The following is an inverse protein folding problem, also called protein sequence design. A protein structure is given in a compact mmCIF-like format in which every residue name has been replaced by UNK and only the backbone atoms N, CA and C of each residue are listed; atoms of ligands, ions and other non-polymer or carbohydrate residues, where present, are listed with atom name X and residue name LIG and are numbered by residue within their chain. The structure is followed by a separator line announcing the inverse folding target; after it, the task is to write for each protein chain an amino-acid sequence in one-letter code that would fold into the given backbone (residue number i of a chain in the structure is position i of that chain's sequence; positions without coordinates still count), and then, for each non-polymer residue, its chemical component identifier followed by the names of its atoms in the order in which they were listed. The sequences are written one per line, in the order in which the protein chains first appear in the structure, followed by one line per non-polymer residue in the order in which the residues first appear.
data_IF_101700162034
#
_entry.id   IF_101700162034
#
_cell.length_a   1.000
_cell.length_b   1.000
_cell.length_c   1.000
_cell.angle_alpha   90.00
_cell.angle_beta   90.00
_cell.angle_gamma   90.00
#
_symmetry.space_group_name_H-M   'P 1'
#
loop_
_entity.id
_entity.type
_entity.pdbx_description
1 polymer ?
#
# COMPACT_ATOMS: atom_id res chain seq x y z
N UNK A 1 32.38 -1.19 -33.62
CA UNK A 1 33.50 0.04 -32.68
C UNK A 1 34.01 1.30 -33.19
N UNK A 2 34.20 1.91 -32.48
CA UNK A 2 35.81 3.05 -32.82
C UNK A 2 36.73 2.95 -32.70
N UNK A 3 37.74 3.50 -33.54
CA UNK A 3 39.16 3.20 -32.97
C UNK A 3 39.30 4.35 -31.84
N UNK A 4 41.04 3.76 -31.35
CA UNK A 4 41.27 4.66 -29.84
C UNK A 4 41.54 5.90 -30.66
N UNK A 5 41.59 7.19 -29.82
CA UNK A 5 42.38 8.38 -29.59
C UNK A 5 43.61 8.19 -30.18
N UNK A 6 44.38 9.40 -30.60
CA UNK A 6 45.96 9.06 -31.44
C UNK A 6 46.74 8.50 -29.80
N UNK A 7 45.83 9.35 -28.59
CA UNK A 7 46.72 9.08 -27.58
C UNK A 7 46.89 7.71 -26.87
N UNK A 8 46.54 6.77 -27.19
CA UNK A 8 45.85 5.65 -27.02
C UNK A 8 46.17 4.44 -28.22
N UNK A 9 46.49 2.94 -27.56
CA UNK A 9 46.94 2.27 -28.56
C UNK A 9 45.79 1.49 -29.82
N UNK A 10 46.01 1.93 -31.08
CA UNK A 10 45.79 1.85 -32.12
C UNK A 10 44.66 0.58 -32.32
N UNK A 11 45.26 -0.76 -31.30
CA UNK A 11 44.64 -2.14 -31.00
C UNK A 11 43.48 -1.63 -30.06
N UNK A 12 42.99 -0.69 -29.39
CA UNK A 12 42.09 -0.29 -28.83
C UNK A 12 40.81 -0.16 -29.32
N UNK A 13 39.56 -0.58 -29.02
CA UNK A 13 38.15 -0.37 -29.54
C UNK A 13 36.91 -0.10 -28.65
N UNK A 14 36.46 1.27 -29.09
CA UNK A 14 34.98 1.46 -28.03
C UNK A 14 34.37 1.18 -28.61
N UNK A 15 33.26 0.54 -27.71
CA UNK A 15 32.23 0.26 -27.91
C UNK A 15 30.55 0.93 -27.65
N UNK A 16 30.30 1.99 -28.38
CA UNK A 16 29.32 3.06 -28.11
C UNK A 16 28.45 2.77 -27.65
N UNK A 17 27.97 1.19 -27.63
CA UNK A 17 26.68 0.98 -26.91
C UNK A 17 26.43 0.31 -25.66
N UNK A 18 28.03 -0.16 -25.51
CA UNK A 18 28.41 -0.81 -23.52
C UNK A 18 28.73 0.31 -23.56
N UNK A 19 29.05 1.51 -23.82
CA UNK A 19 29.37 3.16 -22.81
C UNK A 19 28.35 3.28 -22.48
N UNK A 20 27.33 3.50 -23.53
CA UNK A 20 25.85 4.15 -23.20
C UNK A 20 25.03 3.86 -22.07
N UNK A 21 25.12 1.90 -22.05
CA UNK A 21 24.90 1.31 -21.39
C UNK A 21 25.52 1.32 -19.89
N UNK A 22 26.53 1.68 -19.73
CA UNK A 22 27.36 1.93 -18.67
C UNK A 22 26.83 2.91 -17.99
N UNK A 23 27.01 3.95 -18.78
CA UNK A 23 26.61 5.76 -18.53
C UNK A 23 24.99 5.87 -17.89
N UNK A 24 23.74 4.67 -18.54
CA UNK A 24 22.04 5.06 -18.17
C UNK A 24 22.37 4.26 -16.74
N UNK A 25 22.99 3.68 -16.26
CA UNK A 25 22.83 2.42 -15.40
C UNK A 25 23.54 3.27 -14.19
N UNK A 26 25.01 3.71 -14.66
CA UNK A 26 25.55 4.61 -13.48
C UNK A 26 24.54 5.63 -12.74
N UNK A 27 23.76 6.44 -13.65
CA UNK A 27 23.20 7.92 -13.29
C UNK A 27 21.97 7.08 -12.55
N UNK A 28 21.16 5.77 -13.41
CA UNK A 28 20.34 5.63 -11.99
C UNK A 28 20.52 5.03 -10.96
N UNK A 29 21.90 3.87 -10.76
CA UNK A 29 21.69 3.59 -9.49
C UNK A 29 22.60 4.75 -8.44
N UNK A 30 22.93 5.76 -8.89
CA UNK A 30 23.56 6.61 -7.60
C UNK A 30 22.29 7.47 -7.12
N UNK A 31 21.52 6.87 -5.86
CA UNK A 31 20.76 7.77 -4.87
C UNK A 31 21.18 7.39 -3.41
N UNK A 32 22.18 7.28 -3.51
CA UNK A 32 22.63 7.89 -2.01
C UNK A 32 22.82 9.48 -2.04
N UNK A 33 23.50 9.68 -0.35
CA UNK A 33 23.51 11.32 0.29
C UNK A 33 24.63 11.59 -0.50
N UNK A 34 25.47 11.20 -1.54
CA UNK A 34 25.98 11.86 -2.73
C UNK A 34 25.28 12.64 -3.81
N UNK A 35 24.15 12.50 -4.23
CA UNK A 35 23.12 13.19 -4.84
C UNK A 35 22.23 14.13 -4.06
N UNK A 36 22.12 13.87 -3.46
CA UNK A 36 21.43 14.63 -2.12
C UNK A 36 21.57 15.01 -1.24
N UNK A 37 22.54 15.77 -1.03
CA UNK A 37 23.63 16.31 0.40
C UNK A 37 23.26 17.21 1.04
N UNK A 38 22.76 16.82 2.48
CA UNK A 38 22.60 17.74 3.47
C UNK A 38 22.12 19.42 3.04
N UNK A 39 23.05 20.10 3.34
CA UNK A 39 23.29 21.43 3.21
C UNK A 39 22.42 22.01 2.03
N UNK A 40 22.93 21.27 1.17
CA UNK A 40 21.93 21.37 -0.26
C UNK A 40 20.41 21.69 0.13
N UNK A 41 20.06 21.04 0.54
CA UNK A 41 18.36 20.39 0.92
C UNK A 41 17.76 22.04 2.07
N UNK A 42 18.71 22.28 2.57
CA UNK A 42 18.70 23.09 3.80
C UNK A 42 18.64 24.51 3.24
N UNK A 43 19.10 24.57 2.12
CA UNK A 43 19.62 26.61 1.02
C UNK A 43 18.03 26.25 0.15
N UNK A 44 17.72 25.12 -0.50
CA UNK A 44 17.00 25.16 -1.87
C UNK A 44 15.37 25.04 -1.38
N UNK A 45 14.72 24.56 -0.11
CA UNK A 45 13.32 24.39 0.04
C UNK A 45 12.79 23.46 -0.85
N UNK A 46 13.13 22.49 -1.57
CA UNK A 46 12.38 21.46 -2.05
C UNK A 46 10.83 21.35 -1.84
N UNK A 47 10.16 21.46 -3.11
CA UNK A 47 8.65 21.19 -3.16
C UNK A 47 8.72 19.76 -2.18
N UNK A 48 7.38 19.53 -2.09
CA UNK A 48 7.21 18.31 -0.98
C UNK A 48 7.54 17.19 -1.92
N UNK A 49 7.17 16.97 -2.98
CA UNK A 49 7.39 15.56 -3.83
C UNK A 49 9.15 15.76 -3.79
N UNK A 50 9.91 16.57 -3.85
CA UNK A 50 11.00 16.64 -4.07
C UNK A 50 11.81 16.52 -2.27
N UNK A 51 11.14 16.66 -1.53
CA UNK A 51 11.29 16.57 -0.37
C UNK A 51 11.62 15.12 0.08
N UNK A 52 10.55 14.48 -0.23
CA UNK A 52 10.80 12.51 -0.45
C UNK A 52 11.77 12.05 -0.73
N UNK A 53 12.29 12.60 -2.50
CA UNK A 53 13.10 11.90 -2.80
C UNK A 53 14.66 12.01 -1.77
N UNK A 54 14.81 13.57 -1.49
CA UNK A 54 15.61 13.76 -0.88
C UNK A 54 15.80 13.18 0.40
N UNK A 55 14.82 12.70 1.47
CA UNK A 55 14.48 12.17 2.34
C UNK A 55 15.20 10.84 2.10
N UNK A 56 14.73 9.90 1.41
CA UNK A 56 14.97 8.76 1.21
C UNK A 56 16.91 8.61 1.12
N UNK A 57 17.22 9.65 -0.29
CA UNK A 57 18.68 9.76 -0.70
C UNK A 57 19.75 9.80 0.42
N UNK A 58 19.27 10.57 1.16
CA UNK A 58 20.14 10.81 2.41
C UNK A 58 20.37 9.75 3.22
N UNK A 59 19.10 8.36 3.30
CA UNK A 59 19.21 7.47 4.26
C UNK A 59 19.90 5.98 3.52
N UNK A 60 20.33 6.29 2.51
CA UNK A 60 20.68 4.82 1.75
C UNK A 60 22.20 5.18 2.04
N UNK A 61 23.14 4.17 2.06
CA UNK A 61 24.71 3.86 1.65
C UNK A 61 24.06 3.83 0.48
N UNK A 62 25.98 3.50 -0.16
CA UNK A 62 26.26 3.45 -1.39
C UNK A 62 25.83 1.80 -1.60
N UNK A 63 25.41 1.49 -2.67
CA UNK A 63 24.99 0.37 -2.78
C UNK A 63 26.06 -0.58 -3.15
N UNK A 64 26.21 -1.80 -2.73
CA UNK A 64 27.28 -2.57 -2.68
C UNK A 64 26.80 -4.07 -3.57
N UNK A 65 27.69 -4.88 -4.62
CA UNK A 65 27.22 -5.95 -5.44
C UNK A 65 27.44 -7.11 -4.84
N UNK A 66 26.26 -7.52 -4.70
CA UNK A 66 26.41 -9.20 -4.34
C UNK A 66 25.71 -10.76 -5.07
N UNK A 67 26.51 -11.47 -5.75
CA UNK A 67 25.52 -12.31 -5.98
C UNK A 67 24.93 -11.51 -7.49
N UNK A 68 25.69 -10.68 -8.31
CA UNK A 68 25.25 -10.20 -9.45
C UNK A 68 23.93 -8.78 -9.09
N UNK A 69 23.67 -9.09 -7.89
CA UNK A 69 22.75 -7.80 -7.87
C UNK A 69 22.99 -7.03 -7.01
N UNK A 70 22.68 -5.76 -6.93
CA UNK A 70 22.36 -4.25 -6.37
C UNK A 70 22.09 -4.61 -4.94
N UNK A 71 22.77 -4.12 -3.66
CA UNK A 71 21.78 -4.13 -2.62
C UNK A 71 22.21 -3.28 -1.91
N UNK A 72 20.71 -2.17 -1.81
CA UNK A 72 20.73 -1.05 -0.98
C UNK A 72 20.47 -1.82 0.50
N UNK A 73 21.15 -0.62 1.00
CA UNK A 73 20.75 -0.38 2.78
C UNK A 73 20.45 0.84 3.56
N UNK A 74 19.72 1.29 4.50
CA UNK A 74 19.46 2.23 5.52
C UNK A 74 20.45 2.65 6.11
N UNK A 75 21.01 3.69 6.48
CA UNK A 75 21.80 4.22 7.76
C UNK A 75 20.49 4.42 9.10
N UNK A 76 19.60 4.38 9.10
CA UNK A 76 18.50 4.52 9.52
C UNK A 76 17.28 3.84 9.38
N UNK A 77 16.03 3.54 10.15
CA UNK A 77 14.52 3.51 9.70
C UNK A 77 14.01 4.08 9.32
N UNK A 78 12.91 3.98 8.50
CA UNK A 78 11.68 4.84 8.05
C UNK A 78 10.76 4.94 8.80
N UNK A 79 10.77 6.19 9.76
CA UNK A 79 9.52 6.23 10.49
C UNK A 79 8.16 6.48 10.10
N UNK A 80 7.01 6.26 10.82
CA UNK A 80 5.41 6.52 9.77
C UNK A 80 5.39 8.20 9.33
N UNK A 81 5.95 8.68 9.95
CA UNK A 81 6.17 9.89 8.74
C UNK A 81 6.97 10.10 7.35
N UNK A 82 7.65 8.91 7.52
CA UNK A 82 8.37 9.33 6.41
C UNK A 82 8.15 7.40 4.99
N UNK A 83 6.82 7.21 5.62
CA UNK A 83 6.40 6.17 4.53
C UNK A 83 6.10 6.21 3.33
N UNK A 84 6.08 7.54 2.72
CA UNK A 84 6.01 7.88 1.28
C UNK A 84 7.55 8.01 0.58
N UNK A 85 8.58 8.77 1.79
CA UNK A 85 10.11 8.98 1.26
C UNK A 85 10.11 6.94 0.87
N UNK A 86 10.09 6.16 1.75
CA UNK A 86 10.54 4.70 1.88
C UNK A 86 9.53 4.08 0.32
N UNK A 87 8.18 4.54 0.50
CA UNK A 87 7.70 4.04 -1.15
C UNK A 87 8.48 4.98 -2.43
N UNK A 88 8.80 5.94 -2.29
CA UNK A 88 9.67 6.21 -3.60
C UNK A 88 10.71 5.70 -3.57
N UNK A 89 11.36 5.71 -2.59
CA UNK A 89 12.76 4.62 -2.49
C UNK A 89 12.44 3.49 -3.09
N UNK A 90 11.76 2.57 -2.80
CA UNK A 90 10.80 1.37 -3.23
C UNK A 90 10.97 1.47 -5.01
N UNK A 91 9.92 2.09 -5.12
CA UNK A 91 9.67 2.63 -6.62
C UNK A 91 10.92 2.53 -7.51
N UNK A 92 11.47 3.86 -6.94
CA UNK A 92 12.81 4.34 -7.61
C UNK A 92 13.73 3.04 -7.65
N UNK A 93 13.64 2.05 -6.82
CA UNK A 93 14.68 0.92 -6.97
C UNK A 93 14.20 0.00 -7.76
N UNK A 94 12.90 0.00 -8.31
CA UNK A 94 12.01 -0.80 -9.30
C UNK A 94 11.96 -0.79 -10.60
N UNK A 95 12.60 0.72 -10.64
CA UNK A 95 13.08 1.94 -11.94
C UNK A 95 14.32 1.57 -12.56
N UNK A 96 15.47 0.96 -11.34
CA UNK A 96 16.74 0.74 -11.15
C UNK A 96 16.65 -0.81 -11.94
N UNK A 97 16.17 -1.51 -10.93
CA UNK A 97 15.94 -2.79 -11.41
C UNK A 97 15.59 -2.66 -13.30
N UNK A 98 14.19 -2.82 -13.29
CA UNK A 98 14.07 -2.53 -15.05
C UNK A 98 15.47 -1.87 -15.82
N UNK A 99 15.89 -0.81 -15.85
CA UNK A 99 16.75 -0.53 -16.25
C UNK A 99 18.03 -1.76 -16.53
N UNK A 100 18.24 -2.51 -15.47
CA UNK A 100 19.69 -3.07 -15.29
C UNK A 100 19.12 -4.53 -16.25
N UNK A 101 18.10 -4.05 -15.93
CA UNK A 101 17.36 -5.84 -17.20
C UNK A 101 17.13 -5.64 -18.53
N UNK A 102 16.32 -4.37 -18.46
CA UNK A 102 16.99 -3.99 -20.16
C UNK A 102 18.20 -4.21 -21.01
N UNK A 103 18.85 -3.57 -19.75
CA UNK A 103 20.98 -2.93 -20.30
C UNK A 103 21.41 -4.34 -20.42
N UNK A 104 20.87 -5.73 -20.13
CA UNK A 104 21.19 -7.02 -19.28
C UNK A 104 20.77 -7.44 -20.91
N UNK A 105 19.60 -7.43 -21.24
CA UNK A 105 18.87 -8.12 -22.49
C UNK A 105 19.49 -7.27 -23.82
N UNK A 106 19.64 -6.13 -23.78
CA UNK A 106 20.18 -5.82 -24.84
C UNK A 106 21.91 -6.03 -24.76
N UNK A 107 22.64 -6.43 -24.10
CA UNK A 107 23.92 -6.72 -23.94
C UNK A 107 23.67 -8.12 -24.43
N UNK A 108 23.24 -9.22 -24.03
CA UNK A 108 23.40 -10.11 -24.49
C UNK A 108 22.34 -10.43 -26.01
N UNK A 109 21.55 -9.79 -26.37
CA UNK A 109 20.56 -9.73 -28.06
C UNK A 109 21.87 -9.10 -28.68
N UNK A 110 22.12 -8.55 -28.49
CA UNK A 110 23.66 -7.65 -29.03
C UNK A 110 24.72 -8.59 -29.48
N UNK A 111 24.88 -9.76 -28.47
CA UNK A 111 26.06 -10.16 -28.37
C UNK A 111 27.46 -9.57 -27.98
N UNK A 112 27.37 -9.23 -26.82
CA UNK A 112 28.14 -7.82 -26.20
C UNK A 112 28.27 -9.06 -24.33
N UNK A 113 28.95 -8.62 -23.93
CA UNK A 113 30.10 -8.86 -22.68
C UNK A 113 29.07 -8.10 -21.49
N UNK A 114 28.12 -8.96 -20.79
CA UNK A 114 27.19 -8.70 -19.92
C UNK A 114 28.03 -7.80 -19.10
N UNK A 115 26.62 -6.90 -17.92
CA UNK A 115 27.59 -6.24 -17.20
C UNK A 115 27.21 -7.09 -15.85
N UNK A 116 28.57 -6.65 -14.82
CA UNK A 116 28.52 -7.83 -13.18
C UNK A 116 26.87 -7.42 -12.92
N UNK A 117 26.45 -6.39 -12.52
CA UNK A 117 25.04 -6.17 -11.94
C UNK A 117 24.15 -6.27 -12.71
N UNK A 118 23.04 -6.80 -12.46
CA UNK A 118 22.02 -7.55 -13.66
C UNK A 118 20.37 -7.72 -12.97
N UNK A 119 20.32 -6.70 -11.79
CA UNK A 119 19.34 -6.42 -11.22
C UNK A 119 19.59 -5.96 -9.27
N UNK A 120 18.50 -5.79 -8.83
CA UNK A 120 18.29 -5.47 -7.09
C UNK A 120 17.93 -6.41 -6.39
N UNK A 121 18.17 -6.33 -5.33
CA UNK A 121 18.11 -7.66 -4.51
C UNK A 121 17.12 -7.26 -3.35
N UNK A 122 15.93 -8.22 -3.33
CA UNK A 122 14.99 -8.48 -2.75
C UNK A 122 13.94 -7.24 -3.24
N UNK A 123 13.91 -6.71 -4.50
CA UNK A 123 12.78 -5.78 -4.88
C UNK A 123 11.81 -6.36 -4.96
N UNK A 124 11.05 -7.54 -5.29
CA UNK A 124 10.04 -8.46 -5.76
C UNK A 124 9.19 -8.41 -4.19
N UNK A 125 9.37 -8.43 -3.21
CA UNK A 125 8.53 -8.22 -1.56
C UNK A 125 8.85 -6.81 -0.92
N UNK A 126 8.27 -5.72 -0.70
CA UNK A 126 8.51 -5.04 0.40
C UNK A 126 8.84 -5.15 1.57
N UNK A 127 8.46 -6.64 2.39
CA UNK A 127 8.66 -6.80 3.61
C UNK A 127 9.91 -7.49 3.27
N UNK A 128 10.40 -8.03 2.38
CA UNK A 128 12.12 -8.57 2.63
C UNK A 128 12.65 -7.57 2.00
N UNK A 129 12.25 -6.82 1.36
CA UNK A 129 13.03 -5.12 1.11
C UNK A 129 13.54 -4.32 2.53
N UNK A 130 12.37 -4.77 3.16
CA UNK A 130 12.32 -3.52 4.45
C UNK A 130 13.48 -4.57 5.44
N UNK A 131 13.85 -5.44 5.08
CA UNK A 131 15.24 -5.95 6.03
C UNK A 131 16.87 -5.26 5.87
N UNK A 132 16.45 -5.18 4.81
CA UNK A 132 17.75 -4.21 4.43
C UNK A 132 17.47 -2.48 4.39
N UNK A 133 16.58 -2.15 4.25
CA UNK A 133 15.58 -0.82 4.45
C UNK A 133 14.99 -0.54 5.49
N UNK A 134 15.66 -0.73 6.55
CA UNK A 134 14.89 -0.49 8.06
C UNK A 134 13.38 0.32 7.88
N UNK A 135 12.62 -0.44 8.30
CA UNK A 135 11.35 0.52 8.83
C UNK A 135 10.52 0.37 10.39
N UNK A 136 10.13 1.68 10.85
CA UNK A 136 10.10 1.63 12.32
C UNK A 136 8.56 1.93 12.42
N UNK A 137 7.50 1.08 13.35
CA UNK A 137 6.50 1.63 13.56
C UNK A 137 5.46 1.29 12.23
N UNK A 138 5.77 0.44 11.43
CA UNK A 138 4.78 0.46 10.46
C UNK A 138 5.28 -1.00 9.98
N UNK A 139 4.42 -1.28 8.92
CA UNK A 139 4.84 -2.37 8.09
C UNK A 139 4.81 -2.26 6.35
N UNK A 140 5.37 -2.23 5.38
CA UNK A 140 5.30 -2.02 4.05
C UNK A 140 5.08 -3.70 3.32
N UNK A 141 3.47 -3.51 3.31
CA UNK A 141 2.53 -4.04 2.43
C UNK A 141 2.46 -3.47 1.41
N UNK A 142 2.26 -3.83 0.40
CA UNK A 142 1.15 -3.66 -1.28
C UNK A 142 0.30 -3.63 -0.87
N UNK A 143 -0.58 -2.13 -0.11
CA UNK A 143 -1.38 -1.91 0.12
C UNK A 143 -2.27 -0.77 -0.90
N UNK A 144 -1.24 -0.97 -2.76
CA UNK A 144 -2.18 -0.67 -3.29
C UNK A 144 -3.28 -1.08 -3.31
N UNK A 145 -4.16 -0.16 -3.80
CA UNK A 145 -5.47 -0.58 -4.38
C UNK A 145 -5.89 -1.22 -5.87
N UNK A 146 -6.43 -2.36 -5.72
CA UNK A 146 -6.24 -3.34 -7.05
C UNK A 146 -7.65 -3.14 -7.48
N UNK A 147 -7.49 -3.96 -8.86
CA UNK A 147 -8.73 -3.33 -9.69
C UNK A 147 -9.04 -5.25 -10.21
N UNK A 148 -8.88 -6.44 -10.00
CA UNK A 148 -8.49 -7.70 -10.34
C UNK A 148 -10.14 -8.06 -11.16
N UNK A 149 -11.24 -7.42 -10.58
CA UNK A 149 -12.32 -7.42 -11.76
C UNK A 149 -13.14 -7.08 -12.26
N UNK A 150 -12.61 -6.44 -13.32
CA UNK A 150 -13.30 -5.50 -14.56
C UNK A 150 -14.14 -5.51 -14.73
N UNK A 151 -14.66 -6.92 -15.23
CA UNK A 151 -15.65 -7.25 -15.71
C UNK A 151 -16.95 -6.95 -14.90
N UNK A 152 -16.81 -7.46 -13.27
CA UNK A 152 -17.89 -7.51 -12.02
C UNK A 152 -18.08 -6.18 -12.15
N UNK A 153 -17.09 -5.35 -12.50
CA UNK A 153 -16.70 -3.67 -12.24
C UNK A 153 -18.04 -2.77 -13.38
N UNK A 154 -17.55 -3.31 -14.11
CA UNK A 154 -18.24 -2.77 -15.79
C UNK A 154 -19.76 -3.30 -15.38
N UNK A 155 -20.31 -4.46 -15.14
CA UNK A 155 -21.98 -4.74 -15.21
C UNK A 155 -22.23 -4.41 -13.71
N UNK A 156 -21.86 -3.55 -12.71
CA UNK A 156 -21.88 -2.86 -11.53
C UNK A 156 -22.21 -1.58 -11.52
N UNK A 157 -21.07 -1.25 -12.57
CA UNK A 157 -21.30 0.35 -13.28
C UNK A 157 -21.89 0.73 -14.25
N UNK A 158 -21.72 -0.01 -15.23
CA UNK A 158 -22.92 0.18 -16.65
C UNK A 158 -25.03 -0.01 -16.15
N UNK A 159 -25.07 -0.34 -14.78
CA UNK A 159 -26.32 -0.58 -14.56
C UNK A 159 -27.14 0.41 -13.74
N UNK A 160 -26.12 1.13 -12.77
CA UNK A 160 -26.44 2.56 -11.95
C UNK A 160 -25.61 3.48 -11.93
N UNK A 161 -25.28 4.71 -12.23
CA UNK A 161 -24.90 6.01 -12.04
C UNK A 161 -23.98 5.00 -10.73
N UNK A 162 -22.45 5.39 -10.59
CA UNK A 162 -22.02 4.62 -9.56
C UNK A 162 -22.92 4.63 -7.98
N UNK A 163 -22.23 6.25 -8.06
CA UNK A 163 -23.40 7.04 -6.55
C UNK A 163 -23.84 8.44 -7.07
N UNK A 164 -25.02 9.04 -6.70
CA UNK A 164 -25.28 9.97 -7.39
C UNK A 164 -24.83 11.10 -6.41
N UNK A 165 -25.30 12.45 -6.11
CA UNK A 165 -24.15 13.54 -5.59
C UNK A 165 -25.26 12.91 -3.61
N UNK A 166 -25.48 11.73 -3.71
CA UNK A 166 -26.26 11.77 -2.04
C UNK A 166 -24.96 11.40 -1.04
N UNK A 167 -25.39 12.03 -0.01
CA UNK A 167 -24.44 11.98 0.79
C UNK A 167 -24.59 10.84 1.81
N UNK A 168 -25.57 10.32 1.76
CA UNK A 168 -26.00 9.06 3.01
C UNK A 168 -25.61 7.82 2.02
N UNK A 169 -24.84 7.97 1.62
CA UNK A 169 -24.93 6.58 0.25
C UNK A 169 -23.35 5.76 1.32
N UNK A 170 -22.41 6.54 1.74
CA UNK A 170 -21.19 6.24 2.62
C UNK A 170 -21.66 5.14 3.85
N UNK A 171 -22.82 5.97 4.68
CA UNK A 171 -23.18 5.43 5.93
C UNK A 171 -24.15 4.11 5.85
N UNK A 172 -25.04 4.17 4.66
CA UNK A 172 -25.58 2.99 4.22
C UNK A 172 -25.07 1.70 3.52
N UNK A 173 -23.97 1.88 3.09
CA UNK A 173 -22.75 1.01 2.62
C UNK A 173 -21.99 0.66 4.44
N UNK A 174 -21.91 1.50 4.56
CA UNK A 174 -20.51 1.35 6.30
C UNK A 174 -21.77 -0.06 6.88
N UNK A 175 -23.08 0.46 7.42
CA UNK A 175 -23.93 0.06 8.35
C UNK A 175 -24.22 -1.41 7.35
N UNK A 176 -24.07 -1.21 6.15
CA UNK A 176 -24.91 -3.06 5.68
C UNK A 176 -23.43 -3.95 5.91
N UNK A 177 -22.18 -3.25 5.72
CA UNK A 177 -21.19 -4.27 5.88
C UNK A 177 -20.77 -4.42 7.19
N UNK A 178 -21.15 -3.43 8.01
CA UNK A 178 -21.26 -3.63 9.25
C UNK A 178 -22.12 -4.84 10.01
N UNK A 179 -23.44 -5.16 9.45
CA UNK A 179 -24.71 -5.83 9.78
C UNK A 179 -24.05 -7.76 9.41
N UNK A 180 -23.85 -7.50 7.83
CA UNK A 180 -22.99 -8.67 7.04
C UNK A 180 -21.65 -9.09 8.21
N UNK A 181 -20.81 -8.35 8.57
CA UNK A 181 -20.14 -8.31 9.85
C UNK A 181 -20.86 -8.95 11.27
N UNK A 182 -21.47 -8.75 11.63
CA UNK A 182 -22.25 -9.27 12.91
C UNK A 182 -22.87 -10.63 12.59
N UNK A 183 -24.04 -10.33 11.35
CA UNK A 183 -24.32 -12.12 10.86
C UNK A 183 -23.57 -13.06 11.23
N UNK A 184 -22.19 -12.53 10.31
CA UNK A 184 -21.80 -14.03 10.30
C UNK A 184 -21.40 -14.31 11.60
N UNK A 185 -20.52 -13.39 12.47
CA UNK A 185 -19.97 -13.49 13.86
C UNK A 185 -21.57 -14.44 14.89
N UNK A 186 -22.40 -13.92 14.42
CA UNK A 186 -23.40 -14.64 15.33
C UNK A 186 -24.07 -16.61 14.59
N UNK A 187 -23.51 -16.83 13.16
CA UNK A 187 -23.67 -17.76 13.09
C UNK A 187 -22.65 -18.60 13.58
N UNK A 188 -21.34 -17.75 13.29
CA UNK A 188 -20.04 -18.73 13.47
C UNK A 188 -20.57 -19.01 15.32
N UNK A 189 -20.32 -18.32 15.96
CA UNK A 189 -20.18 -18.39 17.20
C UNK A 189 -22.15 -19.02 17.89
N UNK A 190 -23.27 -18.76 17.14
CA UNK A 190 -24.26 -19.71 17.56
C UNK A 190 -25.10 -18.24 18.71
N UNK A 191 -24.25 -17.08 18.40
CA UNK A 191 -25.12 -16.03 18.98
C UNK A 191 -26.48 -16.22 19.09
N UNK A 192 -27.45 -15.24 19.96
CA UNK A 192 -28.51 -15.05 19.79
C UNK A 192 -29.06 -13.85 18.80
N UNK A 193 -30.12 -14.08 18.39
CA UNK A 193 -30.33 -13.02 16.94
C UNK A 193 -30.72 -11.19 17.86
N UNK A 194 -30.32 -10.88 18.66
CA UNK A 194 -30.20 -10.02 19.50
C UNK A 194 -29.26 -9.20 19.33
N UNK A 195 -27.68 -10.35 19.35
CA UNK A 195 -26.25 -10.04 19.76
C UNK A 195 -25.81 -9.02 18.35
N UNK A 196 -24.57 -8.26 19.01
CA UNK A 196 -24.19 -7.36 17.86
C UNK A 196 -24.55 -5.65 17.85
N UNK A 197 -24.06 -5.05 17.87
CA UNK A 197 -24.21 -3.38 17.64
C UNK A 197 -23.57 -2.77 16.72
N UNK A 198 -24.19 -1.52 15.79
CA UNK A 198 -23.48 -1.10 15.13
C UNK A 198 -23.77 0.76 15.93
N UNK A 199 -22.48 1.34 16.38
CA UNK A 199 -22.32 2.81 16.76
C UNK A 199 -21.76 3.55 16.20
N UNK A 200 -22.48 4.51 15.98
CA UNK A 200 -22.53 5.65 15.08
C UNK A 200 -21.66 6.60 15.77
N UNK A 201 -20.71 7.46 15.42
CA UNK A 201 -19.93 8.57 16.28
C UNK A 201 -19.88 9.92 15.10
N UNK A 202 -19.86 10.90 15.78
CA UNK A 202 -19.92 12.21 15.16
C UNK A 202 -18.84 12.95 16.39
N UNK A 203 -17.92 13.55 15.31
CA UNK A 203 -17.17 13.93 16.54
C UNK A 203 -16.14 14.97 15.89
N UNK A 204 -15.22 15.68 16.62
CA UNK A 204 -14.14 16.21 16.25
C UNK A 204 -12.94 16.49 16.93
N UNK A 205 -11.90 16.20 16.31
CA UNK A 205 -10.58 15.93 16.72
C UNK A 205 -9.66 17.47 15.89
N UNK A 206 -8.00 16.77 16.23
CA UNK A 206 -7.14 17.84 15.75
C UNK A 206 -7.07 17.50 14.12
N UNK A 207 -7.69 16.81 13.39
CA UNK A 207 -8.22 16.51 11.86
C UNK A 207 -9.11 17.05 11.16
N UNK A 208 -10.35 16.95 12.80
CA UNK A 208 -11.34 17.80 12.13
C UNK A 208 -12.16 17.27 12.19
N UNK A 209 -13.34 17.64 11.77
CA UNK A 209 -14.80 16.48 12.03
C UNK A 209 -14.67 15.11 11.49
N UNK A 210 -15.29 14.26 12.13
CA UNK A 210 -15.15 12.89 11.66
C UNK A 210 -16.31 12.28 11.94
N UNK A 211 -16.64 11.09 11.08
CA UNK A 211 -17.81 10.06 11.24
C UNK A 211 -17.49 9.17 11.24
N UNK A 212 -17.90 7.93 12.31
CA UNK A 212 -17.28 7.34 12.97
C UNK A 212 -18.04 5.63 12.76
N UNK A 213 -18.06 4.87 12.02
CA UNK A 213 -18.94 3.67 12.25
C UNK A 213 -18.46 2.67 13.05
N UNK A 214 -18.41 1.52 14.29
CA UNK A 214 -17.97 0.54 15.00
C UNK A 214 -18.90 -0.35 14.99
N UNK A 215 -18.54 -1.67 14.28
CA UNK A 215 -19.28 -2.67 14.75
C UNK A 215 -18.20 -3.80 15.65
N UNK A 216 -19.23 -4.58 15.93
CA UNK A 216 -18.62 -5.85 16.76
C UNK A 216 -18.53 -6.90 16.14
N UNK A 217 -18.57 -7.02 14.60
CA UNK A 217 -18.81 -8.32 13.74
C UNK A 217 -17.35 -9.31 14.32
N UNK A 218 -17.21 -10.13 13.01
CA UNK A 218 -15.99 -10.72 12.87
C UNK A 218 -14.73 -10.35 12.84
N UNK A 219 -14.55 -9.02 12.16
CA UNK A 219 -13.45 -8.30 12.07
C UNK A 219 -12.34 -8.87 10.73
N UNK A 220 -11.47 -8.07 10.69
CA UNK A 220 -10.64 -8.48 9.71
C UNK A 220 -9.04 -8.79 10.15
N UNK A 221 -8.63 -10.03 9.38
CA UNK A 221 -7.10 -10.30 9.38
C UNK A 221 -6.14 -9.27 9.02
N UNK A 222 -5.07 -9.72 8.96
CA UNK A 222 -4.35 -8.74 8.05
C UNK A 222 -4.17 -9.13 6.84
N UNK A 223 -4.53 -10.53 6.36
CA UNK A 223 -4.56 -10.67 5.17
C UNK A 223 -5.53 -10.28 4.31
N UNK A 224 -7.15 -10.30 5.01
CA UNK A 224 -7.99 -9.73 4.37
C UNK A 224 -8.21 -7.98 4.24
N UNK A 225 -7.46 -7.60 4.87
CA UNK A 225 -6.83 -5.89 4.97
C UNK A 225 -5.86 -5.56 3.79
N UNK A 226 -5.13 -6.31 3.52
CA UNK A 226 -3.84 -6.06 2.37
C UNK A 226 -4.83 -6.50 1.28
N UNK A 227 -5.66 -7.75 1.07
CA UNK A 227 -6.31 -8.24 -0.02
C UNK A 227 -7.96 -7.81 -0.40
N UNK A 228 -8.51 -8.76 -0.34
CA UNK A 228 -10.19 -8.32 -1.01
C UNK A 228 -10.71 -7.13 -0.49
N UNK A 229 -10.58 -6.35 0.85
CA UNK A 229 -10.70 -5.58 1.54
C UNK A 229 -9.90 -4.35 0.26
N UNK A 230 -8.43 -3.97 -0.06
CA UNK A 230 -8.03 -3.12 -0.74
C UNK A 230 -8.65 -3.91 -2.49
N UNK A 231 -9.31 -4.51 -3.23
CA UNK A 231 -9.57 -4.93 -4.12
C UNK A 231 -10.55 -4.63 -4.53
N UNK A 232 -11.24 -3.17 -5.36
CA UNK A 232 -11.97 -2.85 -5.81
C UNK A 232 -12.56 -3.60 -6.87
N UNK A 233 -14.18 -3.64 -6.49
CA UNK A 233 -15.08 -4.77 -7.04
C UNK A 233 -15.04 -6.05 -6.84
N UNK A 234 -13.98 -6.18 -5.78
CA UNK A 234 -14.01 -7.92 -5.10
C UNK A 234 -14.40 -7.55 -3.77
N UNK A 235 -15.64 -8.44 -3.58
CA UNK A 235 -16.06 -8.91 -2.07
C UNK A 235 -15.37 -10.14 -1.34
N UNK A 236 -14.93 -9.40 -0.08
CA UNK A 236 -14.38 -10.86 1.09
C UNK A 236 -15.68 -12.07 0.28
N UNK A 237 -16.66 -11.79 1.02
CA UNK A 237 -17.45 -12.78 0.60
C UNK A 237 -17.75 -13.82 -0.54
N UNK A 238 -17.98 -15.13 -0.18
CA UNK A 238 -17.54 -15.97 -1.26
C UNK A 238 -16.27 -16.26 -2.04
N UNK A 239 -15.07 -15.56 -1.51
CA UNK A 239 -13.73 -15.88 -2.26
C UNK A 239 -13.35 -17.07 -1.38
N UNK A 240 -12.13 -17.43 -1.79
CA UNK A 240 -11.40 -18.40 -1.67
C UNK A 240 -11.30 -18.39 0.32
N UNK A 241 -10.54 -17.50 0.22
CA UNK A 241 -10.07 -16.44 1.60
C UNK A 241 -11.44 -16.49 2.68
N UNK A 242 -12.31 -16.47 2.06
CA UNK A 242 -13.72 -16.50 3.16
C UNK A 242 -13.63 -17.76 3.76
N UNK A 243 -13.08 -19.35 2.84
CA UNK A 243 -13.63 -20.53 3.33
C UNK A 243 -12.70 -20.26 4.10
N UNK A 244 -10.89 -20.61 3.67
CA UNK A 244 -9.95 -21.12 4.63
C UNK A 244 -10.24 -19.75 5.98
N UNK A 245 -10.59 -18.69 6.32
CA UNK A 245 -10.67 -17.88 7.34
C UNK A 245 -11.89 -18.57 8.10
N UNK A 246 -13.19 -18.75 7.48
CA UNK A 246 -14.63 -18.86 8.35
C UNK A 246 -15.12 -20.26 7.66
N UNK A 247 -14.18 -21.00 7.74
CA UNK A 247 -14.68 -22.65 7.52
C UNK A 247 -16.23 -23.00 7.82
N UNK A 248 -17.30 -23.35 7.36
CA UNK A 248 -18.44 -24.12 7.58
C UNK A 248 -19.23 -22.64 7.46
N UNK A 249 -18.91 -21.36 7.11
CA UNK A 249 -20.11 -19.98 7.54
C UNK A 249 -20.96 -19.99 6.39
N UNK A 250 -20.80 -20.57 5.10
CA UNK A 250 -21.99 -20.77 4.06
C UNK A 250 -23.15 -21.50 4.55
N UNK A 251 -21.99 -23.09 4.64
CA UNK A 251 -22.61 -23.95 5.11
C UNK A 251 -24.18 -24.22 6.31
N UNK A 252 -23.67 -22.89 7.07
CA UNK A 252 -24.65 -23.19 8.24
C UNK A 252 -25.73 -21.49 7.52
N UNK A 253 -25.34 -21.61 6.29
CA UNK A 253 -26.88 -20.40 5.77
C UNK A 253 -26.37 -18.87 5.53
N UNK A 254 -25.18 -18.03 6.06
CA UNK A 254 -25.08 -17.42 5.57
C UNK A 254 -24.93 -16.52 4.02
N UNK A 255 -26.20 -15.97 3.82
CA UNK A 255 -25.88 -15.19 2.79
C UNK A 255 -25.31 -13.35 2.82
N UNK A 256 -24.66 -13.02 2.52
CA UNK A 256 -24.45 -11.69 2.43
C UNK A 256 -25.31 -10.79 1.87
N UNK A 257 -25.41 -9.51 2.62
CA UNK A 257 -26.24 -8.45 1.69
C UNK A 257 -25.14 -7.79 0.39
N UNK A 258 -24.42 -7.56 1.06
CA UNK A 258 -23.04 -6.69 -0.07
C UNK A 258 -22.43 -7.84 -1.19
N UNK A 259 -22.67 -7.30 -2.60
CA UNK A 259 -22.13 -8.18 -3.32
C UNK A 259 -21.05 -8.23 -3.57
N UNK A 260 -21.24 -6.47 -4.58
CA UNK A 260 -20.17 -5.73 -5.29
C UNK A 260 -18.99 -5.45 -4.87
N UNK A 261 -18.32 -5.52 -3.43
CA UNK A 261 -16.70 -5.45 -3.11
C UNK A 261 -16.77 -3.97 -3.61
N UNK A 262 -17.78 -2.96 -3.40
CA UNK A 262 -17.31 -1.36 -3.85
C UNK A 262 -17.89 -0.42 -2.73
N UNK A 263 -18.67 -1.14 -1.67
CA UNK A 263 -19.41 -0.06 -0.99
C UNK A 263 -18.59 0.66 -0.06
N UNK A 264 -17.39 0.25 0.73
CA UNK A 264 -16.22 0.74 1.46
C UNK A 264 -15.61 1.89 0.66
N UNK A 265 -15.47 2.22 -0.65
CA UNK A 265 -14.68 3.14 -1.43
C UNK A 265 -15.58 4.66 -1.28
N UNK A 266 -17.08 4.05 -0.95
CA UNK A 266 -17.70 5.37 -1.01
C UNK A 266 -17.88 6.27 -0.25
N UNK A 267 -16.74 5.72 0.86
CA UNK A 267 -16.42 6.87 2.10
C UNK A 267 -15.76 8.25 1.72
N UNK A 268 -14.35 7.71 0.72
CA UNK A 268 -14.17 8.89 0.03
C UNK A 268 -14.61 10.22 -0.62
N UNK A 269 -16.30 9.61 -0.95
CA UNK A 269 -16.87 10.42 -1.25
C UNK A 269 -17.33 11.42 0.01
N UNK A 270 -17.10 11.42 1.53
CA UNK A 270 -17.33 11.96 2.41
C UNK A 270 -15.84 12.78 3.13
N UNK A 271 -14.43 12.34 2.63
CA UNK A 271 -13.27 12.80 3.40
C UNK A 271 -11.97 12.18 2.08
N UNK A 272 -10.94 12.12 2.42
CA UNK A 272 -9.83 12.07 2.14
C UNK A 272 -8.93 10.99 2.91
N UNK A 273 -8.97 11.26 4.23
CA UNK A 273 -8.48 10.89 5.23
C UNK A 273 -9.68 9.82 5.88
N UNK A 274 -9.01 8.77 5.76
CA UNK A 274 -10.14 7.30 6.36
C UNK A 274 -8.99 6.30 7.23
N UNK A 275 -9.68 6.02 8.24
CA UNK A 275 -9.01 5.19 9.30
C UNK A 275 -9.78 3.80 9.27
N UNK A 276 -9.35 2.32 8.86
CA UNK A 276 -9.91 1.51 9.42
C UNK A 276 -8.95 0.72 10.50
N UNK A 277 -9.73 0.26 11.34
CA UNK A 277 -9.08 -0.60 12.90
C UNK A 277 -10.02 -1.52 12.57
N UNK A 278 -9.45 -2.81 13.05
CA UNK A 278 -10.13 -3.90 12.42
C UNK A 278 -9.41 -5.12 13.72
N UNK A 279 -10.02 -5.88 14.01
CA UNK A 279 -9.71 -7.24 14.78
C UNK A 279 -10.78 -8.03 14.54
N UNK A 280 -9.73 -9.70 14.09
CA UNK A 280 -10.69 -10.46 14.41
C UNK A 280 -11.37 -11.12 15.70
N UNK A 281 -12.42 -11.22 15.96
CA UNK A 281 -13.16 -11.38 17.14
C UNK A 281 -12.48 -12.34 17.87
N UNK A 282 -11.30 -13.43 17.79
CA UNK A 282 -10.94 -14.66 18.38
C UNK A 282 -9.37 -14.18 19.46
N UNK A 283 -9.21 -13.05 18.25
CA UNK A 283 -7.86 -12.37 19.00
C UNK A 283 -7.81 -11.76 20.36
N UNK A 284 -6.62 -11.65 20.85
CA UNK A 284 -6.37 -10.53 21.90
C UNK A 284 -6.31 -9.30 21.10
N UNK A 285 -6.92 -8.35 21.75
CA UNK A 285 -6.83 -7.12 21.67
C UNK A 285 -5.52 -5.65 20.87
N UNK A 286 -4.67 -6.23 21.60
CA UNK A 286 -3.11 -6.25 21.00
C UNK A 286 -3.12 -6.50 19.86
N UNK A 287 -4.09 -7.26 18.92
CA UNK A 287 -4.07 -7.30 17.69
C UNK A 287 -4.81 -6.88 16.87
N UNK A 288 -5.34 -5.88 17.36
CA UNK A 288 -6.04 -4.62 16.04
C UNK A 288 -4.49 -4.02 15.31
N UNK A 289 -5.11 -4.02 14.12
CA UNK A 289 -4.29 -3.47 12.94
C UNK A 289 -5.40 -2.61 12.58
N UNK A 290 -4.73 -1.11 12.10
CA UNK A 290 -4.69 0.17 11.48
C UNK A 290 -4.34 0.08 10.32
N UNK A 291 -5.27 0.52 9.79
CA UNK A 291 -5.42 0.61 7.70
C UNK A 291 -5.45 2.19 7.71
N UNK A 292 -4.69 2.91 7.37
CA UNK A 292 -5.21 4.29 7.39
C UNK A 292 -4.59 5.01 5.90
N UNK A 293 -5.53 5.06 5.49
CA UNK A 293 -5.26 6.53 4.03
C UNK A 293 -5.40 8.00 4.64
N UNK A 294 -3.93 8.36 3.93
CA UNK A 294 -3.71 10.01 4.20
C UNK A 294 -4.50 10.87 3.20
N UNK A 295 -4.18 10.22 1.97
CA UNK A 295 -4.49 11.01 0.96
C UNK A 295 -5.16 10.52 -0.21
N UNK A 296 -6.51 9.85 0.48
CA UNK A 296 -7.36 9.51 -0.61
C UNK A 296 -6.96 7.94 -1.08
N UNK A 297 -7.32 7.81 -2.31
CA UNK A 297 -7.67 6.46 -2.79
C UNK A 297 -5.99 6.03 -3.81
N UNK A 298 -5.30 7.67 -3.88
CA UNK A 298 -4.31 7.81 -5.09
C UNK A 298 -2.76 7.48 -4.20
N UNK A 299 -2.87 7.58 -3.08
CA UNK A 299 -1.97 7.28 -2.08
C UNK A 299 -1.84 5.70 -1.55
N UNK A 300 -1.02 4.90 -1.27
CA UNK A 300 -0.71 3.95 -0.47
C UNK A 300 -0.75 4.16 0.56
N UNK A 301 -2.33 3.01 1.21
CA UNK A 301 -2.79 2.74 2.70
C UNK A 301 -1.24 2.71 3.70
N UNK A 302 -1.63 2.94 5.04
CA UNK A 302 -0.37 2.40 5.99
C UNK A 302 -0.77 1.80 6.60
N UNK A 303 -0.37 0.16 6.60
CA UNK A 303 -0.84 -0.88 7.69
C UNK A 303 -0.20 -0.84 8.92
N UNK A 304 -0.51 -0.65 10.23
CA UNK A 304 0.22 -0.87 11.45
C UNK A 304 -0.60 -1.27 12.01
N UNK A 305 0.31 -1.46 13.89
CA UNK A 305 -0.40 -2.32 14.62
C UNK A 305 -1.18 -0.59 15.29
N UNK A 306 -2.42 -1.06 16.05
CA UNK A 306 -3.50 0.03 16.89
C UNK A 306 -2.46 0.35 17.96
N UNK A 307 -2.78 2.14 18.64
CA UNK A 307 -2.40 2.08 20.11
C UNK A 307 -3.11 1.88 20.69
N UNK A 308 -2.99 1.64 22.39
CA UNK A 308 -4.18 1.29 23.32
C UNK A 308 -5.46 1.79 23.26
N UNK A 309 -5.55 3.04 22.54
CA UNK A 309 -6.29 4.13 22.82
C UNK A 309 -7.88 3.44 21.21
N UNK A 310 -6.78 2.58 20.44
CA UNK A 310 -7.14 2.31 18.92
C UNK A 310 -8.15 0.80 19.18
N UNK A 311 -7.73 0.20 20.42
CA UNK A 311 -7.69 -1.18 20.48
C UNK A 311 -9.26 -1.49 20.65
N UNK A 312 -9.54 -2.86 19.76
CA UNK A 312 -11.30 -3.05 19.53
C UNK A 312 -10.95 -4.51 20.85
N UNK A 313 -12.31 -4.02 21.22
CA UNK A 313 -12.55 -5.60 22.55
C UNK A 313 -12.90 -6.06 21.79
N UNK A 314 -13.98 -6.16 21.82
CA UNK A 314 -14.49 -7.82 21.55
C UNK A 314 -14.64 -8.25 20.12
N UNK A 315 -13.79 -7.60 19.12
CA UNK A 315 -13.91 -7.99 17.68
C UNK A 315 -14.58 -7.23 17.24
N UNK A 316 -14.33 -6.87 15.53
CA UNK A 316 -15.22 -6.15 14.68
C UNK A 316 -14.16 -5.04 13.84
N UNK A 317 -14.66 -4.23 13.70
CA UNK A 317 -14.23 -2.94 12.52
C UNK A 317 -14.87 -1.66 13.08
N UNK A 318 -13.80 -0.80 13.08
CA UNK A 318 -13.86 0.71 13.45
C UNK A 318 -13.63 2.06 12.26
N UNK A 319 -14.67 2.33 11.36
CA UNK A 319 -14.04 2.80 10.65
C UNK A 319 -14.89 4.40 10.51
N UNK A 320 -13.80 5.20 11.08
CA UNK A 320 -13.48 6.83 10.48
C UNK A 320 -13.48 7.88 9.44
N UNK A 321 -13.74 8.47 9.43
CA UNK A 321 -13.87 9.69 8.23
C UNK A 321 -13.77 11.06 8.68
N UNK A 322 -12.76 11.14 7.89
CA UNK A 322 -12.32 12.81 8.13
C UNK A 322 -13.48 13.82 7.23
N UNK A 323 -14.25 14.68 7.23
CA UNK A 323 -15.09 15.35 6.50
C UNK A 323 -13.88 16.42 6.06
N UNK A 324 -14.44 16.42 4.68
CA UNK A 324 -13.85 17.40 3.56
C UNK A 324 -14.67 18.34 3.41
N UNK A 325 -15.63 18.52 3.97
CA UNK A 325 -16.86 19.61 3.98
C UNK A 325 -17.92 19.20 5.08
N UNK A 326 -17.66 20.35 6.37
CA UNK A 326 -18.82 20.43 7.55
C UNK A 326 -19.94 20.34 6.86
N UNK A 327 -20.59 20.72 5.90
CA UNK A 327 -21.76 20.72 5.25
C UNK A 327 -22.71 19.27 4.92
N UNK A 328 -21.86 17.91 4.91
CA UNK A 328 -22.02 16.63 4.47
C UNK A 328 -23.21 16.38 5.59
N UNK A 329 -23.09 16.76 7.05
CA UNK A 329 -24.30 16.55 7.96
C UNK A 329 -25.22 17.10 8.23
N UNK A 330 -25.20 17.47 7.12
CA UNK A 330 -26.72 19.03 6.99
C UNK A 330 -27.66 18.93 6.11
#
# INVERSE_FOLDING_TARGET
MLGAPSMFSSSWTIDPVKLACILRIADAMQIDDRRAPSFLRTIRKPSNFSDSHWNFQQKLYQPRLERNRLVYTSKSPFRINEVDSWWVCHDTLHMINNELKEVDSLLVDTNRQRLRAIGVASIEDPIRLSKLIGVEGWKPVDTKIKVTNVAKLVSSLGGKQLYGDNSIVPLRELIQNASDAIRARRILENEPPEFGNIVIRFGKDSFGYFIEVEDNGIGMSSKVLIGPFLDFGQSFWGTSLMHEELPGLESKGFAPTGKYGIGFFSVFMWGEKVSVTSKRFENGRDNSLVLEFNNGISSRPILRKASEEEFIRDGGTRIRVWLSNSRILY
#
